data_IF_814744909699
#
_entry.id   IF_814744909699
#
_cell.length_a   1.000
_cell.length_b   1.000
_cell.length_c   1.000
_cell.angle_alpha   90.00
_cell.angle_beta   90.00
_cell.angle_gamma   90.00
#
_symmetry.space_group_name_H-M   'P 1'
#
loop_
_entity.id
_entity.type
_entity.pdbx_description
1 polymer ?
#
# COMPACT_ATOMS: atom_id res chain seq x y z
N UNK A 1 -48.43 8.40 56.57
CA UNK A 1 -46.73 8.09 57.24
C UNK A 1 -46.32 6.97 56.05
N UNK A 2 -45.36 7.16 55.56
CA UNK A 2 -44.03 5.96 55.96
C UNK A 2 -44.59 5.54 53.81
N UNK A 3 -44.16 5.97 52.84
CA UNK A 3 -43.63 5.47 51.63
C UNK A 3 -42.56 4.33 51.66
N UNK A 4 -42.75 3.58 50.91
CA UNK A 4 -41.38 2.69 50.50
C UNK A 4 -41.57 2.08 49.15
N UNK A 5 -41.56 2.59 48.13
CA UNK A 5 -41.44 2.44 46.67
C UNK A 5 -39.99 1.15 46.04
N UNK A 6 -40.35 0.50 45.85
CA UNK A 6 -39.09 -0.64 45.18
C UNK A 6 -38.61 -0.36 43.28
N UNK A 7 -38.17 0.78 43.54
CA UNK A 7 -37.51 1.08 41.96
C UNK A 7 -36.30 0.18 41.90
N UNK A 8 -36.40 -0.93 41.07
CA UNK A 8 -35.94 -1.77 40.34
C UNK A 8 -34.73 -0.85 39.02
N UNK A 9 -33.95 -0.21 39.20
CA UNK A 9 -33.44 0.70 37.92
C UNK A 9 -32.43 -0.43 37.60
N UNK A 10 -32.91 -1.00 36.91
CA UNK A 10 -31.51 -2.09 36.11
C UNK A 10 -31.06 -1.24 35.13
N UNK A 11 -29.66 -0.47 35.56
CA UNK A 11 -28.30 -0.30 34.61
C UNK A 11 -28.62 -0.31 32.93
N UNK A 12 -29.07 0.96 32.41
CA UNK A 12 -29.40 0.90 30.89
C UNK A 12 -27.84 2.15 30.81
N UNK A 13 -26.34 1.39 30.72
CA UNK A 13 -25.84 1.92 30.06
C UNK A 13 -26.06 1.97 28.67
N UNK A 14 -26.57 3.39 28.06
CA UNK A 14 -26.19 4.18 26.83
C UNK A 14 -25.27 5.05 26.62
N UNK A 15 -24.18 4.47 26.34
CA UNK A 15 -22.55 4.70 26.48
C UNK A 15 -22.77 5.33 25.02
N UNK A 16 -23.32 6.74 24.87
CA UNK A 16 -22.77 7.63 23.59
C UNK A 16 -21.11 8.05 23.74
N UNK A 17 -20.33 7.45 23.30
CA UNK A 17 -18.97 7.73 22.98
C UNK A 17 -19.07 8.99 21.66
N UNK A 18 -19.08 10.05 21.76
CA UNK A 18 -18.95 11.03 20.40
C UNK A 18 -17.60 11.44 20.37
N UNK A 19 -17.38 10.43 19.26
CA UNK A 19 -16.09 10.56 18.31
C UNK A 19 -16.34 11.72 17.04
N UNK A 20 -15.57 12.64 16.90
CA UNK A 20 -15.75 13.56 15.96
C UNK A 20 -16.66 13.84 15.88
N UNK A 21 -17.63 14.42 16.76
CA UNK A 21 -19.39 14.90 16.82
C UNK A 21 -20.44 14.44 15.54
N UNK A 22 -19.97 13.17 15.49
CA UNK A 22 -21.45 12.12 15.19
C UNK A 22 -21.82 11.02 15.61
N UNK A 23 -23.29 11.85 16.17
CA UNK A 23 -23.56 10.58 17.23
C UNK A 23 -23.94 8.87 16.69
N UNK A 24 -22.93 8.37 17.40
CA UNK A 24 -22.96 6.85 17.46
C UNK A 24 -23.71 6.07 17.57
N UNK A 25 -24.89 5.59 17.51
CA UNK A 25 -25.39 4.67 17.81
C UNK A 25 -25.00 3.04 17.52
N UNK A 26 -24.49 2.49 18.60
CA UNK A 26 -24.29 0.88 18.19
C UNK A 26 -25.23 0.00 18.33
N UNK A 27 -26.61 0.53 18.26
CA UNK A 27 -27.61 0.05 18.21
C UNK A 27 -28.24 -0.51 17.05
N UNK A 28 -27.96 0.99 16.16
CA UNK A 28 -28.30 0.77 14.63
C UNK A 28 -27.44 0.19 13.69
N UNK A 29 -27.18 -0.60 12.63
CA UNK A 29 -26.37 -1.56 12.01
C UNK A 29 -25.67 -0.28 10.40
N UNK A 30 -26.13 0.92 11.02
CA UNK A 30 -25.85 2.33 10.40
C UNK A 30 -24.47 2.60 10.80
N UNK A 31 -24.33 2.38 12.04
CA UNK A 31 -22.93 3.70 12.95
C UNK A 31 -21.94 3.17 12.10
N UNK A 32 -21.85 1.65 11.57
CA UNK A 32 -20.43 1.70 10.93
C UNK A 32 -20.15 2.65 9.59
N UNK A 33 -21.14 2.92 8.94
CA UNK A 33 -20.82 3.85 7.85
C UNK A 33 -21.08 5.06 8.19
N UNK A 34 -21.64 5.59 9.35
CA UNK A 34 -21.61 6.88 9.67
C UNK A 34 -19.98 7.36 10.01
N UNK A 35 -19.35 6.49 10.85
CA UNK A 35 -17.77 6.26 11.14
C UNK A 35 -17.02 6.32 10.12
N UNK A 36 -17.00 5.88 9.08
CA UNK A 36 -16.57 6.24 7.80
C UNK A 36 -16.51 6.94 6.44
N UNK A 37 -17.42 7.48 6.48
CA UNK A 37 -18.20 8.75 5.62
C UNK A 37 -17.20 9.88 5.43
N UNK A 38 -16.71 10.39 6.33
CA UNK A 38 -15.55 11.33 6.23
C UNK A 38 -14.73 11.23 5.31
N UNK A 39 -14.05 9.57 5.16
CA UNK A 39 -13.16 8.92 4.54
C UNK A 39 -13.64 8.42 3.31
N UNK A 40 -14.80 8.35 2.72
CA UNK A 40 -15.12 8.05 0.91
C UNK A 40 -15.00 9.10 -0.07
N UNK A 41 -15.06 10.12 0.41
CA UNK A 41 -15.02 11.58 -0.59
C UNK A 41 -14.18 13.08 0.08
N UNK A 42 -12.81 13.00 -0.39
CA UNK A 42 -12.26 14.19 0.28
C UNK A 42 -12.33 15.23 -0.90
N UNK A 43 -12.35 16.85 -0.60
CA UNK A 43 -12.17 18.03 -1.45
C UNK A 43 -10.81 17.65 -1.60
N UNK A 44 -10.09 17.87 -2.51
CA UNK A 44 -8.84 18.51 -3.49
C UNK A 44 -8.89 19.73 -3.96
N UNK A 45 -7.71 20.33 -3.96
CA UNK A 45 -7.18 21.11 -5.03
C UNK A 45 -5.65 20.93 -5.22
N UNK A 46 -6.12 21.58 -6.90
CA UNK A 46 -4.31 22.37 -7.26
C UNK A 46 -4.16 23.20 -6.34
N UNK A 47 -3.19 22.53 -5.27
CA UNK A 47 -2.12 23.37 -4.34
C UNK A 47 -1.02 23.59 -5.01
N UNK A 48 -0.71 25.04 -5.32
CA UNK A 48 0.69 25.42 -6.23
C UNK A 48 2.08 24.71 -5.18
N UNK A 49 2.45 23.74 -6.39
CA UNK A 49 3.65 23.06 -5.49
C UNK A 49 4.73 24.00 -5.44
N UNK A 50 5.52 23.82 -4.49
CA UNK A 50 6.53 24.68 -4.53
C UNK A 50 7.61 25.03 -5.81
N UNK A 51 7.79 24.17 -6.32
CA UNK A 51 8.04 23.85 -7.28
C UNK A 51 7.62 24.12 -9.13
N UNK A 52 6.91 24.78 -8.52
CA UNK A 52 5.93 25.27 -9.58
C UNK A 52 6.00 26.92 -9.71
N UNK A 53 5.89 27.22 -7.70
CA UNK A 53 6.61 28.32 -7.94
C UNK A 53 7.67 29.30 -7.93
N UNK A 54 8.97 28.26 -7.80
CA UNK A 54 9.68 28.68 -8.55
C UNK A 54 10.29 28.56 -9.42
N UNK A 55 9.55 27.98 -10.04
CA UNK A 55 10.10 27.86 -11.68
C UNK A 55 9.50 28.94 -12.52
N UNK A 56 8.23 29.42 -11.68
CA UNK A 56 7.44 30.94 -12.41
C UNK A 56 8.53 32.29 -11.58
N UNK A 57 9.17 32.08 -10.36
CA UNK A 57 9.97 32.86 -10.60
C UNK A 57 11.04 33.35 -10.71
N UNK A 58 11.42 32.16 -11.40
CA UNK A 58 12.67 32.04 -12.76
C UNK A 58 12.45 32.53 -13.87
N UNK A 59 11.34 32.32 -14.36
CA UNK A 59 11.11 32.55 -15.22
C UNK A 59 9.77 33.93 -15.30
N UNK A 60 10.48 35.74 -15.29
CA UNK A 60 9.46 36.27 -15.33
C UNK A 60 8.80 36.71 -16.31
N UNK A 61 7.26 35.97 -15.98
CA UNK A 61 6.16 36.08 -16.59
C UNK A 61 5.86 36.97 -16.28
N UNK A 62 5.32 38.14 -17.13
CA UNK A 62 4.26 39.27 -17.61
C UNK A 62 3.04 39.00 -18.39
N UNK A 63 2.35 38.56 -17.05
CA UNK A 63 0.99 37.94 -17.52
C UNK A 63 -0.25 38.85 -16.58
N UNK A 64 -0.91 39.62 -17.39
CA UNK A 64 -1.89 40.53 -16.98
C UNK A 64 -3.17 39.84 -16.66
N UNK A 65 -4.10 40.19 -15.69
CA UNK A 65 -4.90 39.42 -15.09
C UNK A 65 -6.02 38.75 -15.48
N UNK A 66 -6.15 37.31 -15.55
CA UNK A 66 -7.62 36.70 -15.51
C UNK A 66 -6.89 35.14 -15.13
N UNK A 67 -7.16 35.08 -13.92
CA UNK A 67 -6.65 33.29 -13.24
C UNK A 67 -6.44 33.06 -12.24
N UNK A 68 -7.19 33.66 -11.23
CA UNK A 68 -7.65 33.57 -9.98
C UNK A 68 -8.27 33.13 -9.20
N UNK A 69 -9.55 32.84 -10.00
CA UNK A 69 -10.42 32.37 -9.48
C UNK A 69 -10.86 30.99 -9.74
N UNK A 70 -10.09 29.88 -10.57
CA UNK A 70 -10.19 28.60 -10.93
C UNK A 70 -9.36 27.93 -10.63
N UNK A 71 -9.04 27.72 -9.35
CA UNK A 71 -7.75 26.61 -8.48
C UNK A 71 -8.69 25.80 -8.70
N UNK A 72 -8.51 24.62 -9.85
CA UNK A 72 -9.39 23.60 -9.96
C UNK A 72 -9.82 22.97 -8.66
N UNK A 73 -11.23 23.11 -7.59
CA UNK A 73 -11.75 22.40 -6.79
C UNK A 73 -12.29 21.08 -7.25
N UNK A 74 -11.90 19.95 -6.83
CA UNK A 74 -12.19 18.74 -7.39
C UNK A 74 -12.84 17.37 -5.99
N UNK A 75 -13.37 16.60 -6.34
CA UNK A 75 -13.25 15.40 -5.65
C UNK A 75 -12.03 14.20 -5.75
N UNK A 76 -12.09 13.71 -4.38
CA UNK A 76 -11.66 12.35 -4.61
C UNK A 76 -12.29 11.13 -3.79
N UNK A 77 -12.69 9.87 -4.54
CA UNK A 77 -13.15 8.79 -4.03
C UNK A 77 -12.20 7.43 -3.45
N UNK A 78 -12.53 6.98 -2.47
CA UNK A 78 -11.77 6.13 -1.83
C UNK A 78 -12.43 4.81 -1.83
N UNK A 79 -12.44 3.96 -2.53
CA UNK A 79 -13.23 2.68 -2.79
C UNK A 79 -12.88 1.74 -1.45
N UNK A 80 -11.55 2.00 -1.12
CA UNK A 80 -11.11 0.74 -0.40
C UNK A 80 -11.40 1.30 1.00
N UNK A 81 -12.25 2.16 1.19
CA UNK A 81 -12.97 2.75 2.44
C UNK A 81 -14.40 1.95 2.40
N UNK A 82 -15.38 1.79 1.27
CA UNK A 82 -16.16 1.07 0.85
C UNK A 82 -16.14 -0.77 1.14
N UNK A 83 -15.16 -1.04 0.73
CA UNK A 83 -14.57 -2.17 0.79
C UNK A 83 -14.32 -2.46 2.70
N UNK A 84 -13.55 -1.60 3.37
CA UNK A 84 -13.61 -1.40 4.74
C UNK A 84 -14.86 -1.56 5.67
N UNK A 85 -15.88 -0.77 5.09
CA UNK A 85 -17.22 -0.90 5.35
C UNK A 85 -18.08 -2.13 5.13
N UNK A 86 -18.14 -2.67 4.06
CA UNK A 86 -18.73 -4.33 3.60
C UNK A 86 -17.90 -5.53 4.49
N UNK A 87 -16.60 -5.12 4.73
CA UNK A 87 -16.14 -6.17 6.07
C UNK A 87 -16.29 -5.80 7.09
N UNK A 88 -16.52 -4.69 7.59
CA UNK A 88 -17.30 -4.69 9.24
C UNK A 88 -18.64 -5.03 9.19
N UNK A 89 -19.74 -5.09 8.25
CA UNK A 89 -20.79 -5.45 8.21
C UNK A 89 -21.06 -6.86 7.80
N UNK A 90 -20.17 -7.33 7.09
CA UNK A 90 -19.98 -8.65 7.02
C UNK A 90 -19.69 -9.24 9.17
N UNK A 91 -18.74 -8.85 9.34
CA UNK A 91 -17.98 -9.46 10.89
C UNK A 91 -19.16 -8.86 11.16
N UNK A 92 -20.87 -8.06 11.68
CA UNK A 92 -21.37 -8.34 12.66
C UNK A 92 -22.06 -9.47 12.22
N UNK A 93 -22.74 -9.37 11.09
CA UNK A 93 -23.76 -10.34 10.80
C UNK A 93 -23.49 -11.50 11.15
N UNK A 94 -22.05 -11.52 10.77
CA UNK A 94 -21.57 -13.68 11.30
C UNK A 94 -21.51 -13.18 13.04
N UNK A 95 -20.89 -12.32 13.63
CA UNK A 95 -21.29 -12.39 15.01
C UNK A 95 -22.54 -12.42 15.45
N UNK A 96 -23.43 -12.19 14.84
CA UNK A 96 -25.19 -12.33 15.11
C UNK A 96 -25.60 -13.70 14.79
N UNK A 97 -25.16 -14.34 13.52
CA UNK A 97 -25.37 -15.77 13.38
C UNK A 97 -24.53 -16.27 14.17
N UNK A 98 -23.26 -16.88 14.86
CA UNK A 98 -22.58 -17.28 15.96
C UNK A 98 -23.36 -17.28 17.18
N UNK A 99 -23.52 -15.82 17.64
CA UNK A 99 -24.23 -15.70 19.00
C UNK A 99 -26.07 -16.67 18.61
N UNK A 100 -26.45 -16.73 17.91
CA UNK A 100 -27.68 -17.42 16.96
C UNK A 100 -27.04 -18.56 17.27
N UNK A 101 -26.67 -19.22 16.77
CA UNK A 101 -25.86 -20.51 17.10
C UNK A 101 -25.67 -21.40 18.17
N UNK A 102 -25.05 -20.81 19.11
CA UNK A 102 -24.70 -20.72 20.14
C UNK A 102 -25.88 -20.76 21.42
N UNK A 103 -26.84 -19.93 21.27
CA UNK A 103 -28.22 -19.50 22.34
C UNK A 103 -29.21 -20.34 21.88
N UNK A 104 -29.53 -20.16 20.39
CA UNK A 104 -31.03 -20.86 19.63
C UNK A 104 -30.32 -22.05 19.42
N UNK A 105 -31.22 -23.35 19.47
CA UNK A 105 -31.05 -24.82 19.04
C UNK A 105 -31.20 -24.69 17.48
N UNK A 106 -31.80 -23.94 16.80
CA UNK A 106 -32.12 -23.74 15.32
C UNK A 106 -30.57 -23.30 14.59
N UNK A 107 -30.44 -23.70 13.80
CA UNK A 107 -29.03 -23.34 12.74
C UNK A 107 -29.66 -22.35 11.65
N UNK A 108 -29.28 -21.21 12.27
CA UNK A 108 -29.43 -19.47 11.59
C UNK A 108 -29.31 -19.96 9.78
N UNK A 109 -30.44 -20.10 9.02
CA UNK A 109 -30.19 -20.50 7.47
C UNK A 109 -29.47 -19.27 6.86
N UNK A 110 -28.19 -19.45 5.84
CA UNK A 110 -27.76 -18.34 5.46
C UNK A 110 -26.07 -18.02 6.12
N UNK A 111 -25.92 -19.12 6.67
CA UNK A 111 -24.33 -18.41 7.99
C UNK A 111 -23.14 -18.58 7.15
N UNK A 112 -23.28 -19.98 6.15
CA UNK A 112 -22.10 -20.48 5.38
C UNK A 112 -22.23 -19.22 4.14
N UNK A 113 -22.80 -18.74 3.74
CA UNK A 113 -22.72 -18.10 2.84
C UNK A 113 -22.53 -16.91 3.03
N UNK A 114 -22.84 -16.45 4.29
CA UNK A 114 -21.98 -15.00 4.76
C UNK A 114 -20.72 -15.24 5.07
N UNK A 115 -20.28 -16.29 5.68
CA UNK A 115 -18.76 -16.77 5.99
C UNK A 115 -17.87 -16.76 4.75
N UNK A 116 -18.63 -17.48 3.65
CA UNK A 116 -18.09 -17.68 2.71
C UNK A 116 -17.78 -15.90 1.56
N UNK A 117 -19.00 -15.40 1.86
CA UNK A 117 -18.87 -13.69 1.59
C UNK A 117 -17.62 -12.95 1.89
N UNK A 118 -17.85 -13.25 3.58
CA UNK A 118 -16.66 -12.41 4.51
C UNK A 118 -15.13 -13.20 4.15
N UNK A 119 -14.84 -14.69 3.78
CA UNK A 119 -13.72 -14.78 3.35
C UNK A 119 -13.23 -14.35 1.85
N UNK A 120 -14.36 -13.96 1.39
CA UNK A 120 -13.69 -13.60 -0.47
C UNK A 120 -14.04 -11.60 0.09
N UNK A 121 -14.40 -11.20 1.03
CA UNK A 121 -14.46 -9.96 1.09
C UNK A 121 -12.88 -9.48 1.59
N UNK A 122 -12.32 -10.76 2.70
CA UNK A 122 -11.02 -10.29 3.25
C UNK A 122 -10.12 -11.07 1.85
N UNK A 123 -9.77 -11.53 0.74
CA UNK A 123 -9.24 -11.34 0.01
C UNK A 123 -9.16 -10.74 -1.08
N UNK A 124 -10.37 -10.09 -1.51
CA UNK A 124 -10.23 -8.69 -2.26
C UNK A 124 -9.41 -7.53 -1.51
N UNK A 125 -9.93 -7.60 -0.08
CA UNK A 125 -9.04 -6.41 0.73
C UNK A 125 -7.83 -6.59 0.51
N UNK A 126 -7.15 -7.70 0.90
CA UNK A 126 -4.90 -7.78 0.55
C UNK A 126 -5.01 -8.35 -1.24
N UNK A 127 -6.03 -7.83 -1.96
CA UNK A 127 -6.06 -7.62 -3.51
C UNK A 127 -6.16 -6.64 -3.33
N UNK A 128 -6.77 -5.61 -2.68
CA UNK A 128 -6.50 -3.81 -3.05
C UNK A 128 -5.39 -3.00 -2.18
N UNK A 129 -5.07 -3.92 -1.05
CA UNK A 129 -3.38 -3.30 -0.25
C UNK A 129 -2.65 -3.80 -1.30
N UNK A 130 -2.50 -4.79 -2.16
CA UNK A 130 -1.29 -4.95 -3.19
C UNK A 130 -1.30 -4.02 -3.98
N UNK A 131 -2.77 -3.79 -4.52
CA UNK A 131 -2.73 -3.17 -5.96
C UNK A 131 -2.35 -1.45 -5.20
N UNK A 132 -2.53 -1.00 -3.99
CA UNK A 132 -2.34 0.62 -3.36
C UNK A 132 -0.89 0.50 -3.59
N UNK A 133 -0.02 -0.17 -3.59
CA UNK A 133 1.59 0.00 -3.27
C UNK A 133 1.62 0.25 -4.88
N UNK A 134 1.45 0.37 -6.20
CA UNK A 134 1.29 0.78 -7.23
C UNK A 134 1.40 1.74 -7.79
N UNK A 135 2.18 2.85 -8.51
CA UNK A 135 1.97 4.11 -8.83
C UNK A 135 0.51 4.68 -9.40
N UNK A 136 -0.60 3.95 -9.57
CA UNK A 136 -1.41 3.94 -10.29
C UNK A 136 -2.92 2.86 -9.37
N UNK A 137 -3.25 3.63 -8.05
CA UNK A 137 -4.35 2.86 -7.60
C UNK A 137 -5.46 2.60 -8.58
N UNK A 138 -5.99 2.00 -8.80
CA UNK A 138 -7.21 1.67 -9.48
C UNK A 138 -8.50 1.84 -8.20
N UNK A 139 -8.56 1.58 -7.26
CA UNK A 139 -9.52 2.02 -6.17
C UNK A 139 -9.33 3.35 -5.73
N UNK A 140 -8.79 3.82 -6.36
CA UNK A 140 -8.82 5.72 -5.84
C UNK A 140 -9.16 6.23 -6.90
N UNK A 141 -10.19 6.93 -7.20
CA UNK A 141 -10.74 8.05 -8.18
C UNK A 141 -10.52 9.45 -7.98
N UNK A 142 -9.48 9.95 -8.47
CA UNK A 142 -8.71 11.46 -8.39
C UNK A 142 -9.44 12.51 -9.37
N UNK A 143 -9.73 13.44 -9.01
CA UNK A 143 -10.29 15.09 -9.77
C UNK A 143 -9.12 15.29 -10.21
N UNK A 144 -7.69 14.87 -10.00
CA UNK A 144 -6.22 15.61 -10.65
C UNK A 144 -6.16 14.71 -11.99
N UNK A 145 -6.99 13.43 -12.34
CA UNK A 145 -7.38 13.19 -13.90
C UNK A 145 -8.68 13.78 -14.66
N UNK A 146 -8.23 14.58 -15.56
CA UNK A 146 -9.33 15.51 -16.39
C UNK A 146 -10.52 14.41 -16.30
N UNK A 147 -10.58 13.10 -16.67
CA UNK A 147 -11.40 12.77 -17.30
C UNK A 147 -12.18 12.04 -15.81
N UNK A 148 -11.87 11.32 -14.57
CA UNK A 148 -12.43 11.28 -13.51
C UNK A 148 -13.10 12.89 -13.00
N UNK A 149 -12.39 13.67 -13.01
CA UNK A 149 -12.86 14.95 -12.63
C UNK A 149 -14.85 15.55 -13.37
N UNK A 150 -14.42 15.11 -14.76
CA UNK A 150 -15.60 15.72 -15.35
C UNK A 150 -16.69 14.52 -15.41
N UNK A 151 -16.25 12.76 -14.76
CA UNK A 151 -17.19 11.86 -14.16
C UNK A 151 -17.54 13.01 -12.73
N UNK A 152 -16.73 13.10 -11.91
CA UNK A 152 -16.55 13.51 -10.63
C UNK A 152 -18.24 14.64 -10.27
N UNK A 153 -17.85 15.65 -11.39
CA UNK A 153 -18.97 16.60 -11.69
C UNK A 153 -20.08 16.48 -11.75
N UNK A 154 -20.23 15.00 -13.24
CA UNK A 154 -21.49 14.75 -13.69
C UNK A 154 -22.19 13.76 -12.35
N UNK A 155 -21.65 13.17 -11.82
CA UNK A 155 -22.02 12.27 -10.49
C UNK A 155 -22.56 13.18 -9.72
N UNK A 156 -21.43 14.22 -8.72
CA UNK A 156 -21.89 14.97 -7.66
C UNK A 156 -23.06 15.69 -8.11
N UNK A 157 -23.11 16.57 -9.21
CA UNK A 157 -24.14 17.75 -9.10
C UNK A 157 -24.27 18.67 -8.33
N UNK A 158 -25.17 19.16 -8.02
CA UNK A 158 -25.71 19.93 -7.15
C UNK A 158 -25.30 19.75 -5.63
N UNK A 159 -24.75 18.62 -5.29
CA UNK A 159 -24.46 18.06 -4.26
C UNK A 159 -22.96 18.71 -4.14
N UNK A 160 -22.14 19.37 -4.64
CA UNK A 160 -20.89 19.84 -4.37
C UNK A 160 -20.95 20.98 -3.14
N UNK A 161 -22.13 21.68 -3.23
CA UNK A 161 -22.29 22.66 -2.23
C UNK A 161 -22.09 22.17 -1.00
N UNK A 162 -22.25 21.07 -0.80
CA UNK A 162 -22.58 19.66 0.54
C UNK A 162 -21.05 19.59 0.96
N UNK A 163 -20.02 20.28 0.47
CA UNK A 163 -18.91 19.74 0.52
C UNK A 163 -17.66 21.32 0.47
N UNK A 164 -19.02 22.69 1.19
CA UNK A 164 -18.27 23.54 1.55
C UNK A 164 -17.88 23.93 2.70
N UNK A 165 -16.84 24.32 3.20
CA UNK A 165 -16.02 24.75 4.39
C UNK A 165 -15.83 23.10 5.21
N UNK A 166 -15.82 21.81 4.04
CA UNK A 166 -14.94 20.61 4.68
C UNK A 166 -13.62 21.00 4.55
N UNK A 167 -12.29 20.03 5.14
CA UNK A 167 -10.95 20.26 4.79
C UNK A 167 -10.45 19.66 3.11
N UNK A 168 -9.46 20.48 2.91
CA UNK A 168 -9.54 20.91 1.54
C UNK A 168 -7.83 20.04 1.41
N UNK A 169 -7.42 19.01 0.64
CA UNK A 169 -6.45 18.05 0.88
C UNK A 169 -5.79 18.98 -0.02
N UNK A 170 -4.64 18.67 -0.41
CA UNK A 170 -3.37 18.87 -1.58
C UNK A 170 -3.78 18.16 -2.11
N UNK A 171 -3.34 17.97 -4.05
CA UNK A 171 -3.71 17.09 -5.35
C UNK A 171 -1.60 16.28 -4.72
N UNK A 172 -2.20 14.39 -4.75
CA UNK A 172 -1.13 14.32 -4.43
C UNK A 172 -0.03 13.87 -5.35
N UNK A 173 -0.86 13.65 -7.04
CA UNK A 173 -0.54 13.73 -8.53
C UNK A 173 -0.36 15.14 -9.24
N UNK A 174 -0.05 14.88 -10.55
CA UNK A 174 -0.15 15.68 -11.36
C UNK A 174 -1.49 16.03 -11.75
N UNK A 175 -1.95 17.46 -11.71
CA UNK A 175 -2.76 17.91 -11.88
C UNK A 175 -3.31 17.89 -13.37
N UNK A 176 -3.90 17.58 -14.08
CA UNK A 176 -4.32 17.25 -15.64
C UNK A 176 -5.26 18.36 -16.25
N UNK A 177 -4.60 19.26 -17.14
CA UNK A 177 -5.62 20.60 -17.57
C UNK A 177 -6.36 20.38 -18.31
N UNK A 178 -5.94 19.19 -19.19
CA UNK A 178 -7.29 18.78 -20.50
C UNK A 178 -7.57 17.23 -20.80
N UNK A 179 -7.55 16.95 -21.97
CA UNK A 179 -7.87 15.82 -22.38
C UNK A 179 -6.47 14.99 -23.22
N UNK A 180 -5.68 15.87 -23.67
CA UNK A 180 -4.85 15.74 -24.43
C UNK A 180 -3.48 15.22 -23.19
N UNK A 181 -3.60 15.21 -21.95
CA UNK A 181 -2.89 14.45 -21.08
C UNK A 181 -3.83 13.83 -20.09
N UNK A 182 -4.66 13.18 -20.69
CA UNK A 182 -4.87 12.06 -19.84
C UNK A 182 -4.60 11.45 -20.68
N UNK A 183 -3.88 9.87 -19.87
CA UNK A 183 -3.84 9.12 -20.51
C UNK A 183 -5.16 8.14 -20.50
N UNK A 184 -5.43 7.42 -21.72
CA UNK A 184 -6.67 7.00 -22.01
C UNK A 184 -6.28 5.83 -21.35
N UNK A 185 -7.71 4.64 -20.51
CA UNK A 185 -7.67 4.23 -19.91
C UNK A 185 -7.57 2.62 -20.54
N UNK A 186 -7.82 3.19 -21.89
CA UNK A 186 -7.81 1.96 -22.87
C UNK A 186 -6.34 1.38 -23.38
N UNK A 187 -5.12 2.19 -23.06
CA UNK A 187 -3.56 1.66 -22.64
C UNK A 187 -3.31 0.72 -21.63
N UNK A 188 -3.92 0.66 -20.65
CA UNK A 188 -3.54 0.14 -19.30
C UNK A 188 -3.25 -1.12 -19.64
N UNK A 189 -3.62 -1.84 -20.42
CA UNK A 189 -2.67 -3.55 -20.27
C UNK A 189 -1.37 -3.72 -20.97
N UNK A 190 -1.34 -2.80 -21.66
CA UNK A 190 0.25 -3.08 -22.81
C UNK A 190 1.28 -2.49 -21.60
N UNK A 191 0.72 -0.97 -20.92
CA UNK A 191 1.53 -0.38 -20.05
C UNK A 191 2.42 -1.39 -18.71
N UNK A 192 1.02 -1.90 -18.26
CA UNK A 192 0.98 -2.06 -16.92
C UNK A 192 2.36 -3.72 -17.07
N UNK A 193 1.93 -4.19 -17.85
CA UNK A 193 2.48 -5.34 -18.87
C UNK A 193 4.31 -5.00 -18.48
N UNK A 194 4.73 -3.77 -19.70
CA UNK A 194 5.95 -3.78 -19.76
C UNK A 194 6.40 -2.95 -18.48
N UNK A 195 5.64 -2.03 -17.65
CA UNK A 195 6.22 -1.68 -16.27
C UNK A 195 6.72 -3.09 -15.41
N UNK A 196 5.80 -4.10 -15.30
CA UNK A 196 6.00 -5.21 -14.53
C UNK A 196 7.11 -5.86 -14.72
N UNK A 197 7.64 -5.99 -16.31
CA UNK A 197 8.53 -6.25 -16.72
C UNK A 197 10.33 -6.00 -16.53
N UNK A 198 9.79 -3.94 -16.42
CA UNK A 198 10.84 -3.55 -16.17
C UNK A 198 11.38 -3.62 -14.88
N UNK A 199 10.67 -3.66 -14.04
CA UNK A 199 10.67 -4.08 -12.74
C UNK A 199 11.05 -5.22 -11.93
N UNK A 200 10.13 -6.21 -12.67
CA UNK A 200 10.56 -7.70 -12.27
C UNK A 200 12.28 -7.89 -13.27
N UNK A 201 12.89 -7.16 -14.25
CA UNK A 201 14.39 -7.25 -15.04
C UNK A 201 15.34 -6.98 -14.08
N UNK A 202 14.60 -5.17 -13.39
CA UNK A 202 15.71 -4.81 -12.42
C UNK A 202 15.94 -5.29 -10.89
N UNK A 203 14.84 -5.73 -10.49
CA UNK A 203 15.17 -6.65 -9.49
C UNK A 203 15.89 -7.91 -9.69
N UNK A 204 15.96 -8.68 -11.33
CA UNK A 204 16.81 -9.88 -11.36
C UNK A 204 18.21 -9.56 -11.60
N UNK A 205 18.27 -8.55 -12.46
CA UNK A 205 19.35 -7.24 -12.96
C UNK A 205 20.31 -7.27 -11.77
N UNK A 206 19.51 -7.03 -10.19
CA UNK A 206 20.08 -6.00 -9.29
C UNK A 206 20.59 -7.53 -8.51
N UNK A 207 20.13 -8.40 -8.32
CA UNK A 207 20.00 -9.62 -7.75
C UNK A 207 21.59 -10.26 -8.41
N UNK A 208 21.39 -10.35 -9.67
CA UNK A 208 22.91 -10.81 -10.50
C UNK A 208 24.33 -10.10 -10.26
N UNK A 209 23.87 -8.86 -10.30
CA UNK A 209 24.85 -7.75 -10.15
C UNK A 209 25.48 -7.84 -8.87
N UNK A 210 25.10 -7.98 -7.93
CA UNK A 210 24.97 -7.76 -6.51
C UNK A 210 25.98 -9.65 -6.07
N UNK A 211 25.03 -10.67 -6.76
CA UNK A 211 25.87 -12.00 -6.97
C UNK A 211 27.37 -11.82 -7.65
N UNK A 212 27.24 -11.26 -8.64
CA UNK A 212 28.73 -10.90 -9.86
C UNK A 212 29.59 -10.47 -8.76
N UNK A 213 29.46 -9.51 -8.47
CA UNK A 213 30.58 -8.60 -7.99
C UNK A 213 31.04 -9.52 -6.39
N UNK A 214 30.41 -9.84 -5.90
CA UNK A 214 30.31 -10.64 -4.65
C UNK A 214 31.42 -11.84 -4.87
N UNK A 215 31.18 -12.44 -6.41
CA UNK A 215 31.91 -13.60 -6.89
C UNK A 215 33.43 -13.07 -7.83
N UNK A 216 33.41 -11.78 -8.23
CA UNK A 216 34.20 -11.46 -8.86
C UNK A 216 35.83 -10.62 -7.79
N UNK A 217 34.78 -10.34 -6.39
CA UNK A 217 35.66 -9.23 -6.05
C UNK A 217 36.78 -10.18 -5.19
N UNK A 218 36.68 -11.16 -4.64
CA UNK A 218 38.14 -12.35 -4.39
C UNK A 218 38.67 -12.60 -5.41
N UNK A 219 38.52 -12.82 -6.76
CA UNK A 219 39.21 -13.20 -7.71
C UNK A 219 40.58 -11.28 -7.75
N UNK A 220 39.70 -10.48 -7.48
CA UNK A 220 39.88 -9.07 -8.04
C UNK A 220 41.45 -8.75 -7.05
N UNK A 221 40.71 -9.27 -5.78
CA UNK A 221 41.68 -9.25 -4.67
C UNK A 221 42.66 -9.91 -4.19
N UNK A 222 42.52 -11.31 -4.52
CA UNK A 222 43.88 -12.04 -4.90
C UNK A 222 45.00 -11.64 -5.56
N UNK A 223 44.43 -11.50 -6.75
CA UNK A 223 45.11 -10.56 -7.91
C UNK A 223 46.51 -9.41 -7.42
N UNK A 224 45.70 -8.84 -6.95
CA UNK A 224 46.34 -7.46 -6.05
C UNK A 224 47.32 -7.58 -4.71
N UNK A 225 46.98 -8.59 -3.83
CA UNK A 225 47.72 -8.90 -2.93
C UNK A 225 48.54 -10.63 -3.11
N UNK A 226 49.62 -10.91 -3.44
CA UNK A 226 50.36 -11.87 -3.66
C UNK A 226 50.54 -12.51 -2.26
N UNK A 227 49.66 -13.07 -1.49
CA UNK A 227 50.02 -14.02 -0.19
C UNK A 227 49.17 -14.95 0.38
N UNK A 228 49.58 -16.06 0.73
CA UNK A 228 49.20 -16.69 0.78
C UNK A 228 47.81 -16.34 2.04
N UNK A 229 48.45 -15.65 3.37
CA UNK A 229 47.21 -15.47 4.12
C UNK A 229 45.76 -14.46 4.13
N UNK A 230 46.83 -13.64 2.94
CA UNK A 230 45.31 -12.15 2.53
C UNK A 230 44.17 -13.16 1.89
N UNK A 231 44.47 -14.43 1.13
CA UNK A 231 43.58 -15.24 0.45
C UNK A 231 42.96 -16.29 1.25
N UNK A 232 43.43 -16.62 2.36
CA UNK A 232 42.60 -17.39 3.31
C UNK A 232 41.96 -16.63 4.16
N UNK A 233 42.43 -15.31 4.65
CA UNK A 233 41.82 -14.42 5.61
C UNK A 233 40.50 -13.91 4.37
N UNK A 234 40.64 -13.35 3.15
CA UNK A 234 39.68 -12.44 2.50
C UNK A 234 38.36 -13.57 2.03
N UNK A 235 38.30 -15.15 1.89
CA UNK A 235 37.75 -15.97 1.44
C UNK A 235 37.10 -16.29 2.82
N UNK A 236 37.50 -16.71 3.91
CA UNK A 236 36.58 -16.58 5.11
C UNK A 236 36.23 -15.46 5.46
N UNK A 237 36.32 -14.19 5.85
CA UNK A 237 35.28 -13.20 5.58
C UNK A 237 34.49 -12.77 4.52
N UNK A 238 34.48 -13.13 3.40
CA UNK A 238 33.49 -13.15 2.45
C UNK A 238 32.47 -14.29 2.33
N UNK A 239 32.82 -15.35 2.78
CA UNK A 239 32.36 -16.99 2.87
C UNK A 239 31.26 -16.62 4.39
N UNK A 240 31.32 -15.90 5.39
CA UNK A 240 31.05 -15.49 6.74
C UNK A 240 29.97 -14.76 6.12
N UNK A 241 30.09 -13.04 6.04
CA UNK A 241 29.14 -12.27 5.67
C UNK A 241 28.14 -13.11 4.43
N UNK A 242 28.59 -13.45 3.24
CA UNK A 242 27.75 -14.23 2.18
C UNK A 242 26.59 -15.14 2.97
N UNK A 243 26.78 -15.51 3.57
CA UNK A 243 26.38 -16.73 5.02
C UNK A 243 25.29 -15.93 5.93
N UNK A 244 25.56 -15.18 6.36
CA UNK A 244 24.76 -14.22 7.20
C UNK A 244 23.49 -13.21 6.30
N UNK A 245 24.72 -12.54 4.82
CA UNK A 245 23.39 -11.92 4.29
C UNK A 245 22.23 -13.14 3.42
N UNK A 246 22.51 -14.54 3.49
CA UNK A 246 22.01 -15.32 3.29
C UNK A 246 20.49 -15.80 4.06
N UNK A 247 21.16 -16.02 5.09
CA UNK A 247 19.81 -16.04 6.47
C UNK A 247 19.39 -15.12 6.45
N UNK A 248 19.32 -14.03 6.59
CA UNK A 248 18.53 -12.69 6.32
C UNK A 248 17.54 -12.44 5.35
N UNK A 249 18.16 -13.35 4.18
CA UNK A 249 17.10 -12.78 2.69
C UNK A 249 16.56 -14.35 2.09
N UNK A 250 16.83 -15.77 2.87
CA UNK A 250 16.81 -16.62 2.58
C UNK A 250 15.25 -17.18 3.66
N UNK A 251 14.33 -17.31 3.19
CA UNK A 251 13.39 -17.87 4.47
C UNK A 251 13.61 -18.96 4.72
N UNK A 252 14.29 -19.98 3.56
CA UNK A 252 14.36 -21.81 3.83
C UNK A 252 15.54 -21.69 4.45
N UNK A 253 15.86 -23.02 5.08
CA UNK A 253 17.02 -23.46 5.86
C UNK A 253 18.15 -24.42 5.26
N UNK A 254 17.37 -24.80 3.70
CA UNK A 254 17.80 -25.81 2.79
C UNK A 254 18.25 -25.05 1.89
N UNK A 255 17.79 -23.79 1.40
CA UNK A 255 18.38 -23.03 0.89
C UNK A 255 19.69 -22.09 0.70
N UNK A 256 19.69 -21.74 2.31
CA UNK A 256 20.97 -21.14 2.40
C UNK A 256 21.92 -22.33 2.73
N UNK A 257 21.66 -23.47 3.38
CA UNK A 257 22.80 -23.88 3.42
C UNK A 257 23.33 -24.56 1.80
N UNK A 258 23.03 -24.54 0.67
CA UNK A 258 22.99 -25.09 -0.63
C UNK A 258 23.26 -23.82 -0.96
N UNK A 259 23.11 -22.78 -0.78
CA UNK A 259 23.64 -21.65 -1.69
C UNK A 259 24.97 -21.32 -1.17
N UNK A 260 25.04 -21.54 0.65
CA UNK A 260 26.19 -20.82 1.23
C UNK A 260 27.76 -22.03 0.98
N UNK A 261 27.36 -23.42 0.72
CA UNK A 261 28.19 -24.73 0.18
C UNK A 261 28.38 -24.30 -1.44
N UNK A 262 27.77 -24.05 -2.08
CA UNK A 262 27.99 -23.55 -3.51
C UNK A 262 28.69 -22.56 -3.68
N UNK A 263 28.95 -21.53 -2.81
CA UNK A 263 30.11 -20.10 -2.95
C UNK A 263 31.39 -20.40 -1.78
N UNK A 264 31.21 -20.70 -0.98
CA UNK A 264 32.32 -22.12 -0.34
C UNK A 264 32.80 -22.73 -1.59
N UNK A 265 32.71 -23.61 -2.22
CA UNK A 265 33.27 -24.45 -3.01
C UNK A 265 34.03 -23.52 -4.29
N UNK A 266 33.29 -23.02 -4.82
CA UNK A 266 33.76 -21.85 -5.63
C UNK A 266 35.30 -21.49 -5.17
N UNK A 267 35.32 -20.63 -4.13
CA UNK A 267 36.44 -20.18 -3.65
C UNK A 267 37.52 -20.73 -3.16
N UNK A 268 37.38 -22.10 -2.62
CA UNK A 268 38.45 -23.37 -2.47
C UNK A 268 38.82 -23.45 -3.56
N UNK A 269 38.15 -23.69 -4.73
CA UNK A 269 39.26 -24.00 -5.58
C UNK A 269 40.11 -22.79 -6.72
N UNK A 270 39.75 -21.91 -6.19
CA UNK A 270 40.15 -20.65 -6.50
C UNK A 270 41.29 -20.38 -5.66
N UNK A 271 40.97 -20.64 -4.21
CA UNK A 271 42.65 -20.77 -3.38
C UNK A 271 43.44 -21.95 -3.97
N UNK A 272 42.92 -23.05 -4.21
CA UNK A 272 43.77 -24.02 -4.36
C UNK A 272 44.76 -24.48 -5.25
N UNK A 273 44.00 -23.23 -6.75
CA UNK A 273 44.75 -22.85 -7.91
C UNK A 273 45.94 -22.08 -7.72
N UNK A 274 45.73 -21.48 -6.37
CA UNK A 274 47.26 -20.34 -6.20
C UNK A 274 48.06 -20.82 -5.57
N UNK A 275 47.40 -21.81 -4.18
CA UNK A 275 48.58 -22.50 -3.95
C UNK A 275 49.27 -23.22 -4.65
N UNK A 276 48.90 -24.13 -5.86
CA UNK A 276 49.50 -24.52 -6.87
C UNK A 276 50.66 -23.84 -7.59
N UNK A 277 50.05 -22.86 -8.01
CA UNK A 277 50.97 -21.70 -8.88
C UNK A 277 52.19 -21.16 -8.07
N UNK A 278 52.07 -21.29 -6.86
CA UNK A 278 53.31 -21.01 -5.24
C UNK A 278 54.42 -21.46 -5.47
N UNK A 279 53.98 -22.92 -5.88
CA UNK A 279 54.97 -24.19 -5.37
C UNK A 279 55.50 -24.82 -6.48
N UNK A 280 54.98 -24.24 -7.87
CA UNK A 280 55.65 -24.78 -9.14
C UNK A 280 56.88 -23.60 -9.63
#
# INVERSE_FOLDING_TARGET
MGCFGADNDTNRVDEKTSVRGVQVDFRDDRWIIDLELDNIISNISEIESWTTSFRRALQGANDNGQLSNELGKSFRINFAVLQRIQLKQLRTKLAKHAVSLRFQANEPQGWQDTLKDYIQALQNYEYMEKRSLQPEDPFYMSGEKYQDRKLLEAILGDKVNSFEGQPVFPAIGHWQKGPEESRSVRDTRQDNYKRNWAVGLHQRLAVAAVGGIFLMAPMWLMVLHNTLYTALVSTTVFVTVFGLMAARYLTSLMDVMSSTAAYAAVLVVFVGLITELHDG
#
